data_IF_428622536344
#
_entry.id   IF_428622536344
#
_cell.length_a   1.000
_cell.length_b   1.000
_cell.length_c   1.000
_cell.angle_alpha   90.00
_cell.angle_beta   90.00
_cell.angle_gamma   90.00
#
_symmetry.space_group_name_H-M   'P 1'
#
loop_
_entity.id
_entity.type
_entity.pdbx_description
1 polymer ?
#
# COMPACT_ATOMS: atom_id res chain seq x y z
N UNK A 1 5.01 26.04 -1.44
CA UNK A 1 4.71 24.84 -0.95
C UNK A 1 4.90 23.42 -2.41
N UNK A 2 5.63 22.89 -1.69
CA UNK A 2 6.18 21.20 -2.73
C UNK A 2 4.61 20.64 -2.92
N UNK A 3 4.42 20.58 -3.98
CA UNK A 3 2.88 19.93 -4.07
C UNK A 3 3.39 18.48 -4.28
N UNK A 4 3.20 17.55 -3.43
CA UNK A 4 3.29 16.19 -3.44
C UNK A 4 2.43 15.75 -4.30
N UNK A 5 3.53 15.35 -5.79
CA UNK A 5 2.91 14.24 -6.79
C UNK A 5 2.34 12.97 -5.80
N UNK A 6 1.06 12.88 -5.83
CA UNK A 6 0.46 11.45 -5.92
C UNK A 6 0.32 10.12 -6.69
N UNK A 7 0.72 9.27 -6.90
CA UNK A 7 -0.02 8.53 -7.80
C UNK A 7 -0.92 7.12 -7.91
N UNK A 8 -1.79 7.20 -8.58
CA UNK A 8 -2.81 5.89 -8.17
C UNK A 8 -2.50 5.37 -9.19
N UNK A 9 -2.57 3.23 -8.71
CA UNK A 9 -2.22 2.69 -9.63
C UNK A 9 -3.74 1.65 -9.83
N UNK A 10 -4.33 1.67 -10.73
CA UNK A 10 -5.50 0.77 -11.46
C UNK A 10 -5.44 -0.58 -11.38
N UNK A 11 -5.70 -1.47 -10.88
CA UNK A 11 -5.22 -2.78 -10.89
C UNK A 11 -6.67 -3.55 -11.41
N UNK A 12 -6.35 -4.95 -11.97
CA UNK A 12 -7.42 -5.27 -12.67
C UNK A 12 -7.96 -6.28 -11.29
N UNK A 13 -9.05 -6.73 -11.54
CA UNK A 13 -9.63 -7.73 -10.81
C UNK A 13 -8.92 -9.00 -10.44
N UNK A 14 -7.87 -9.27 -11.47
CA UNK A 14 -6.52 -10.39 -11.13
C UNK A 14 -5.50 -9.74 -10.67
N UNK A 15 -4.63 -8.25 -10.10
CA UNK A 15 -4.34 -8.06 -9.56
C UNK A 15 -3.03 -7.12 -10.34
N UNK A 16 -3.41 -7.16 -12.17
CA UNK A 16 -2.53 -7.16 -12.80
C UNK A 16 -2.71 -4.97 -13.22
N UNK A 17 -1.19 -4.60 -13.10
CA UNK A 17 -1.55 -3.07 -13.22
C UNK A 17 -1.79 -2.84 -14.79
N UNK A 18 -3.13 -2.26 -14.32
CA UNK A 18 -3.73 -1.73 -16.04
C UNK A 18 -3.61 -0.08 -16.43
N UNK A 19 -3.33 0.93 -15.06
CA UNK A 19 -2.92 1.84 -15.80
C UNK A 19 -2.36 3.02 -14.52
N UNK A 20 -1.71 3.45 -14.72
CA UNK A 20 -1.18 4.65 -13.00
C UNK A 20 -1.27 5.91 -13.65
N UNK A 21 -1.63 6.85 -12.79
CA UNK A 21 -2.74 8.04 -13.06
C UNK A 21 -1.70 9.04 -11.85
N UNK A 22 -1.09 10.04 -12.15
CA UNK A 22 -0.41 10.83 -11.67
C UNK A 22 -1.49 11.85 -11.09
N UNK A 23 -1.79 12.34 -9.87
CA UNK A 23 -2.45 13.62 -9.03
C UNK A 23 -1.66 14.32 -8.00
N UNK A 24 -2.49 15.54 -8.30
CA UNK A 24 -1.58 16.84 -7.72
C UNK A 24 -2.88 17.46 -6.73
N UNK A 25 -2.63 17.92 -5.27
CA UNK A 25 -3.58 19.07 -4.88
C UNK A 25 -3.29 20.31 -4.98
N UNK A 26 -4.28 21.14 -5.63
CA UNK A 26 -3.86 22.77 -5.87
C UNK A 26 -5.30 23.36 -5.39
N UNK A 27 -5.06 24.04 -4.37
CA UNK A 27 -6.20 25.05 -3.46
C UNK A 27 -7.32 23.93 -3.29
N UNK A 28 -6.90 22.68 -2.83
CA UNK A 28 -7.75 21.89 -2.07
C UNK A 28 -8.70 20.90 -3.08
N UNK A 29 -8.47 21.11 -4.04
CA UNK A 29 -9.08 20.70 -5.48
C UNK A 29 -7.96 19.14 -6.31
N UNK A 30 -8.67 18.29 -6.63
CA UNK A 30 -7.59 17.38 -7.03
C UNK A 30 -7.16 17.95 -8.32
N UNK A 31 -6.16 17.73 -8.96
CA UNK A 31 -5.94 17.97 -10.58
C UNK A 31 -5.28 16.74 -10.85
N UNK A 32 -5.12 16.02 -11.85
CA UNK A 32 -4.55 15.03 -12.81
C UNK A 32 -3.81 14.92 -13.80
N UNK A 33 -2.63 14.18 -14.21
CA UNK A 33 -2.03 14.56 -14.91
C UNK A 33 -2.61 14.00 -16.59
N UNK A 34 -3.00 14.84 -17.44
CA UNK A 34 -3.98 14.95 -18.67
C UNK A 34 -3.59 13.52 -19.09
N UNK A 35 -1.87 13.32 -19.81
CA UNK A 35 -1.60 12.77 -20.17
C UNK A 35 -1.26 11.18 -19.70
N UNK A 36 -1.42 11.14 -18.25
CA UNK A 36 -1.45 9.50 -17.80
C UNK A 36 -3.51 9.15 -18.23
N UNK A 37 -4.50 10.35 -17.89
CA UNK A 37 -5.95 9.89 -18.35
C UNK A 37 -5.71 9.64 -19.61
N UNK A 38 -5.57 10.43 -20.61
CA UNK A 38 -5.68 9.54 -22.28
C UNK A 38 -5.01 8.75 -22.16
N UNK A 39 -3.62 8.27 -21.63
CA UNK A 39 -3.22 7.17 -22.04
C UNK A 39 -3.95 5.68 -21.23
N UNK A 40 -4.33 6.13 -20.46
CA UNK A 40 -5.93 5.20 -19.47
C UNK A 40 -6.74 5.03 -20.35
N UNK A 41 -7.13 6.04 -21.06
CA UNK A 41 -8.41 5.93 -22.22
C UNK A 41 -8.20 5.79 -23.45
N UNK A 42 -7.07 5.28 -23.71
CA UNK A 42 -6.73 4.92 -25.11
C UNK A 42 -6.56 6.00 -26.19
N UNK A 43 -6.13 7.25 -25.79
CA UNK A 43 -6.42 8.47 -26.28
C UNK A 43 -5.18 8.46 -26.91
N UNK A 44 -4.46 8.57 -28.08
CA UNK A 44 -3.30 8.59 -28.66
C UNK A 44 -2.79 10.12 -29.10
N UNK A 45 -3.31 11.08 -28.92
CA UNK A 45 -2.89 12.97 -28.71
C UNK A 45 -3.86 13.45 -27.76
N UNK A 46 -3.09 13.93 -26.65
CA UNK A 46 -3.41 14.40 -25.56
C UNK A 46 -4.25 16.04 -25.58
N UNK A 47 -3.14 16.85 -26.83
CA UNK A 47 -3.67 18.41 -27.20
C UNK A 47 -4.51 17.92 -27.86
N UNK A 48 -5.34 17.02 -28.65
CA UNK A 48 -6.45 16.90 -29.46
C UNK A 48 -7.99 16.98 -28.04
N UNK A 49 -7.36 15.83 -27.62
CA UNK A 49 -8.70 15.32 -26.53
C UNK A 49 -8.52 16.54 -25.26
N UNK A 50 -7.92 17.54 -25.45
CA UNK A 50 -8.10 18.11 -24.91
C UNK A 50 -8.56 19.61 -25.08
N UNK A 51 -8.40 20.05 -26.29
CA UNK A 51 -9.32 21.15 -27.26
C UNK A 51 -10.76 21.02 -26.79
N UNK A 52 -11.28 19.68 -26.81
CA UNK A 52 -12.48 19.79 -26.31
C UNK A 52 -12.98 19.97 -24.81
N UNK A 53 -11.83 20.40 -24.04
CA UNK A 53 -12.71 20.66 -22.15
C UNK A 53 -12.01 22.01 -22.32
N UNK A 54 -13.00 22.91 -21.42
CA UNK A 54 -13.16 23.65 -20.86
C UNK A 54 -12.03 24.42 -20.28
N UNK A 55 -11.66 25.52 -20.73
CA UNK A 55 -10.31 26.34 -20.32
C UNK A 55 -10.22 26.70 -18.69
N UNK A 56 -11.48 26.61 -17.97
CA UNK A 56 -10.96 26.39 -15.95
C UNK A 56 -11.11 24.35 -16.03
N UNK A 57 -11.15 24.12 -16.28
CA UNK A 57 -11.10 22.71 -16.75
C UNK A 57 -9.57 21.99 -16.78
N UNK A 58 -9.13 23.07 -17.00
CA UNK A 58 -7.50 22.70 -17.65
C UNK A 58 -6.20 23.40 -17.32
N UNK A 59 -5.06 23.14 -16.98
CA UNK A 59 -4.23 24.03 -16.53
C UNK A 59 -2.74 23.20 -16.30
N UNK A 60 -1.89 24.63 -15.90
CA UNK A 60 -0.49 23.89 -16.55
C UNK A 60 0.09 23.25 -15.03
N UNK A 61 0.68 22.60 -15.05
CA UNK A 61 1.57 22.43 -13.79
C UNK A 61 2.94 22.99 -13.56
N UNK A 62 2.56 24.30 -12.89
CA UNK A 62 3.26 25.19 -12.11
C UNK A 62 4.70 25.06 -11.80
N UNK A 63 5.00 24.03 -10.95
CA UNK A 63 5.73 23.52 -10.08
C UNK A 63 7.30 22.29 -11.16
N UNK A 64 6.55 21.95 -12.27
CA UNK A 64 7.51 21.59 -13.22
C UNK A 64 8.96 22.12 -13.72
N UNK A 65 10.06 21.37 -13.41
CA UNK A 65 11.55 21.83 -12.85
C UNK A 65 11.93 21.15 -14.08
N UNK A 66 11.33 20.12 -14.80
CA UNK A 66 12.13 19.95 -16.31
C UNK A 66 12.66 20.92 -17.45
N UNK A 67 13.25 20.90 -18.17
CA UNK A 67 13.58 21.78 -19.85
C UNK A 67 12.49 20.97 -20.35
N UNK A 68 11.21 21.82 -21.06
CA UNK A 68 10.70 21.41 -21.92
C UNK A 68 8.79 21.71 -21.61
N UNK A 69 8.08 21.36 -22.74
CA UNK A 69 6.60 21.84 -22.17
C UNK A 69 6.00 20.96 -20.99
N UNK A 70 5.74 22.45 -20.04
CA UNK A 70 4.66 21.83 -18.89
C UNK A 70 3.94 20.96 -19.36
N UNK A 71 3.05 19.96 -18.40
CA UNK A 71 2.73 19.05 -18.46
C UNK A 71 1.41 19.95 -18.19
N UNK A 72 0.04 19.30 -18.83
CA UNK A 72 -0.96 19.46 -18.69
C UNK A 72 -1.98 18.90 -17.68
N UNK A 73 -2.34 19.68 -16.73
CA UNK A 73 -3.59 19.25 -15.58
C UNK A 73 -4.78 19.46 -16.27
N UNK A 74 -5.30 18.46 -15.35
CA UNK A 74 -7.13 18.59 -15.26
C UNK A 74 -8.21 18.28 -14.37
N UNK A 75 -8.67 19.34 -13.70
CA UNK A 75 -9.33 18.98 -12.84
C UNK A 75 -10.44 17.94 -13.14
N UNK A 76 -11.38 17.65 -12.03
CA UNK A 76 -12.15 16.59 -11.62
C UNK A 76 -13.71 16.50 -12.81
N UNK A 77 -13.92 17.83 -13.29
CA UNK A 77 -14.77 18.07 -14.65
C UNK A 77 -14.32 17.49 -15.26
N UNK A 78 -13.23 18.34 -15.71
CA UNK A 78 -12.68 18.02 -17.16
C UNK A 78 -11.55 16.06 -17.22
N UNK A 79 -11.85 15.44 -15.84
CA UNK A 79 -11.77 14.25 -16.03
C UNK A 79 -12.91 13.56 -16.59
N UNK A 80 -14.36 13.63 -16.09
CA UNK A 80 -15.63 13.42 -16.29
C UNK A 80 -15.86 13.39 -17.60
N UNK A 81 -15.43 15.05 -18.25
CA UNK A 81 -15.73 14.85 -19.97
C UNK A 81 -15.14 14.23 -20.40
N UNK A 82 -14.15 13.89 -20.59
CA UNK A 82 -12.92 12.71 -21.21
C UNK A 82 -13.56 11.66 -21.29
N UNK A 83 -13.99 11.17 -19.74
CA UNK A 83 -14.60 9.36 -19.79
C UNK A 83 -15.83 9.83 -20.46
N UNK A 84 -16.71 10.75 -20.42
CA UNK A 84 -18.50 10.35 -21.01
C UNK A 84 -18.16 10.95 -22.24
N UNK A 85 -17.22 11.19 -22.75
CA UNK A 85 -16.33 10.97 -24.71
C UNK A 85 -15.82 10.11 -25.31
N UNK A 86 -15.06 9.27 -24.40
CA UNK A 86 -14.51 7.63 -24.96
C UNK A 86 -14.89 6.43 -25.66
N UNK A 87 -14.91 5.80 -25.85
CA UNK A 87 -15.27 4.72 -26.27
C UNK A 87 -14.75 3.59 -25.74
N UNK A 88 -14.05 3.69 -25.29
CA UNK A 88 -13.14 2.56 -24.22
C UNK A 88 -14.05 1.97 -23.66
N UNK A 89 -14.41 0.48 -23.20
CA UNK A 89 -15.34 -0.13 -23.10
C UNK A 89 -15.48 -0.32 -21.46
N UNK A 90 -14.40 0.24 -20.58
CA UNK A 90 -14.49 0.45 -19.91
C UNK A 90 -15.10 2.25 -18.86
N UNK A 91 -14.99 2.96 -20.00
CA UNK A 91 -15.67 4.06 -20.01
C UNK A 91 -16.77 4.40 -20.32
N UNK A 92 -17.71 3.64 -21.62
CA UNK A 92 -18.81 2.84 -21.38
C UNK A 92 -19.61 2.56 -19.94
N UNK A 93 -19.04 1.37 -19.61
CA UNK A 93 -19.65 0.56 -18.29
C UNK A 93 -19.61 2.05 -16.79
N UNK A 94 -18.71 2.97 -16.56
CA UNK A 94 -18.59 3.81 -16.09
C UNK A 94 -19.88 4.93 -16.34
N UNK A 95 -19.88 5.60 -17.59
CA UNK A 95 -20.81 6.20 -18.04
C UNK A 95 -22.45 5.85 -18.11
N UNK A 96 -22.57 4.16 -18.37
CA UNK A 96 -23.46 3.99 -18.32
C UNK A 96 -24.21 3.59 -16.72
N UNK A 97 -23.12 3.38 -15.44
CA UNK A 97 -23.57 3.59 -14.04
C UNK A 97 -24.18 4.71 -14.05
N UNK A 98 -23.14 5.83 -14.65
CA UNK A 98 -23.47 6.94 -14.40
C UNK A 98 -25.08 7.69 -14.30
N UNK A 99 -25.58 7.12 -15.78
CA UNK A 99 -26.62 7.97 -16.35
C UNK A 99 -27.77 6.88 -16.07
N UNK A 100 -27.62 5.66 -15.79
CA UNK A 100 -28.89 4.84 -15.58
C UNK A 100 -29.31 4.50 -14.04
N UNK A 101 -28.14 4.77 -12.98
CA UNK A 101 -28.23 4.39 -11.62
C UNK A 101 -27.92 5.62 -11.01
N UNK A 102 -26.48 6.68 -11.09
CA UNK A 102 -26.62 7.71 -9.89
C UNK A 102 -27.09 8.77 -10.72
N UNK A 103 -27.31 9.44 -11.28
CA UNK A 103 -28.23 10.59 -11.67
C UNK A 103 -29.24 10.16 -11.28
N UNK A 104 -29.96 9.43 -11.92
CA UNK A 104 -31.79 8.77 -11.97
C UNK A 104 -31.63 8.93 -10.62
N UNK A 105 -30.98 8.56 -9.77
CA UNK A 105 -30.89 8.05 -7.98
C UNK A 105 -31.01 9.56 -7.16
N UNK A 106 -30.27 10.25 -7.48
CA UNK A 106 -29.90 11.53 -7.11
C UNK A 106 -31.43 12.76 -7.54
N UNK A 107 -31.62 12.37 -9.23
CA UNK A 107 -32.73 13.15 -9.18
C UNK A 107 -34.16 12.79 -8.61
N UNK A 108 -34.22 11.58 -7.86
CA UNK A 108 -35.21 10.72 -7.38
C UNK A 108 -35.25 10.72 -6.05
N UNK A 109 -34.16 11.10 -5.42
CA UNK A 109 -33.90 10.57 -4.01
C UNK A 109 -33.51 12.30 -2.96
N UNK A 110 -32.61 13.28 -4.12
CA UNK A 110 -31.44 13.73 -3.30
C UNK A 110 -30.26 13.66 -3.31
N UNK A 111 -30.13 12.58 -3.49
CA UNK A 111 -28.64 11.58 -3.08
C UNK A 111 -28.60 10.12 -3.66
N UNK A 112 -27.47 9.81 -3.58
CA UNK A 112 -26.90 8.72 -4.08
C UNK A 112 -25.72 8.08 -3.15
N UNK A 113 -25.90 6.65 -2.58
CA UNK A 113 -25.06 5.84 -1.69
C UNK A 113 -24.66 4.71 -1.98
N UNK A 114 -23.42 4.68 -2.14
CA UNK A 114 -23.24 3.20 -2.43
C UNK A 114 -23.20 2.52 -1.11
N UNK A 115 -23.39 2.77 0.03
CA UNK A 115 -23.86 1.95 1.30
C UNK A 115 -25.35 2.42 0.68
N UNK A 116 -26.05 0.90 0.65
CA UNK A 116 -27.75 1.00 0.97
C UNK A 116 -27.85 1.88 2.22
N UNK A 117 -28.50 2.81 2.34
CA UNK A 117 -29.36 3.03 3.16
C UNK A 117 -30.32 2.02 3.79
N UNK A 118 -29.62 1.07 4.78
CA UNK A 118 -31.02 -0.08 5.14
C UNK A 118 -31.70 1.12 5.57
N UNK A 119 -32.74 0.72 5.01
CA UNK A 119 -34.02 2.04 5.50
C UNK A 119 -34.13 1.89 6.74
N UNK A 120 -34.41 3.00 7.52
CA UNK A 120 -34.90 2.81 8.80
C UNK A 120 -35.38 1.84 9.27
N UNK A 121 -35.11 0.91 9.99
CA UNK A 121 -36.07 -0.39 10.40
C UNK A 121 -37.11 0.28 10.58
N UNK A 122 -38.44 -0.87 10.29
CA UNK A 122 -39.91 -0.41 10.97
C UNK A 122 -39.81 -0.24 12.69
N UNK A 123 -40.05 0.51 13.11
CA UNK A 123 -39.88 1.08 14.52
C UNK A 123 -40.96 0.79 15.21
N UNK A 124 -42.12 0.57 14.56
CA UNK A 124 -42.78 -0.44 15.37
C UNK A 124 -43.08 -1.77 14.88
N UNK A 125 -42.26 -2.65 14.68
CA UNK A 125 -42.21 -4.20 15.00
C UNK A 125 -40.61 -3.94 15.67
N UNK A 126 -40.86 -4.44 16.85
CA UNK A 126 -39.49 -4.54 17.43
C UNK A 126 -38.68 -5.51 17.64
N UNK A 127 -38.96 -6.69 17.23
CA UNK A 127 -38.46 -7.82 16.12
C UNK A 127 -37.45 -7.26 14.81
N UNK A 128 -38.00 -6.59 14.25
CA UNK A 128 -37.20 -5.27 13.25
C UNK A 128 -36.14 -4.62 13.28
N UNK A 129 -36.71 -3.52 14.47
CA UNK A 129 -35.67 -2.70 15.29
C UNK A 129 -34.57 -3.25 15.58
N UNK A 130 -34.79 -4.51 17.04
CA UNK A 130 -34.12 -5.30 17.14
C UNK A 130 -32.96 -6.18 16.35
N UNK A 131 -32.72 -6.45 15.27
CA UNK A 131 -32.27 -6.71 14.09
C UNK A 131 -31.29 -6.32 13.37
N UNK A 132 -31.86 -4.76 13.13
CA UNK A 132 -30.85 -3.52 12.64
C UNK A 132 -30.03 -3.29 13.54
N UNK A 133 -30.54 -2.99 14.61
CA UNK A 133 -29.14 -2.23 15.65
C UNK A 133 -28.09 -3.77 16.14
N UNK A 134 -28.38 -4.67 16.01
CA UNK A 134 -27.65 -6.35 16.24
C UNK A 134 -26.64 -5.80 15.15
N UNK A 135 -26.93 -5.81 13.68
CA UNK A 135 -26.59 -6.17 12.49
C UNK A 135 -25.48 -4.64 12.33
N UNK A 136 -25.81 -3.40 12.81
CA UNK A 136 -25.32 -2.17 12.69
C UNK A 136 -23.81 -2.20 13.92
N UNK A 137 -24.62 -3.15 15.42
CA UNK A 137 -23.62 -2.93 15.92
C UNK A 137 -22.60 -3.85 16.09
N UNK A 138 -22.94 -5.16 15.11
CA UNK A 138 -21.53 -6.21 14.82
C UNK A 138 -20.71 -5.13 13.17
N UNK A 139 -21.34 -5.04 12.35
CA UNK A 139 -20.58 -3.94 11.31
C UNK A 139 -19.50 -2.81 11.88
N UNK A 140 -19.89 -2.02 13.14
CA UNK A 140 -19.18 -1.35 13.77
C UNK A 140 -18.21 -1.81 14.74
N UNK A 141 -18.66 -3.10 15.26
CA UNK A 141 -17.61 -3.72 15.81
C UNK A 141 -16.62 -4.44 15.43
N UNK A 142 -16.93 -4.89 13.70
CA UNK A 142 -15.91 -5.50 12.89
C UNK A 142 -15.07 -4.37 12.56
N UNK A 143 -15.63 -3.02 12.32
CA UNK A 143 -14.77 -1.84 11.86
C UNK A 143 -13.66 -1.52 12.89
N UNK A 144 -14.34 -1.74 14.53
CA UNK A 144 -13.27 -1.67 15.24
C UNK A 144 -12.32 -2.49 15.45
N UNK A 145 -12.72 -3.15 15.26
CA UNK A 145 -12.02 -4.62 15.21
C UNK A 145 -10.72 -4.87 14.28
N UNK A 146 -10.63 -4.20 13.29
CA UNK A 146 -9.94 -3.98 12.36
C UNK A 146 -8.53 -3.17 12.67
N UNK A 147 -9.72 -1.85 13.34
CA UNK A 147 -8.67 -0.67 13.79
C UNK A 147 -8.15 -0.96 14.89
N UNK A 148 -8.26 -1.80 16.05
CA UNK A 148 -7.50 -2.43 17.06
C UNK A 148 -6.51 -2.79 16.49
N UNK A 149 -6.70 -4.23 15.62
CA UNK A 149 -5.38 -5.11 15.62
C UNK A 149 -4.57 -3.74 14.53
N UNK A 150 -5.08 -2.73 13.88
CA UNK A 150 -3.61 -2.35 13.19
C UNK A 150 -2.94 -1.46 14.46
N UNK A 151 -3.87 -1.16 15.57
CA UNK A 151 -3.09 -0.46 16.18
C UNK A 151 -1.61 -1.41 17.04
N UNK A 152 -2.79 -2.73 17.90
CA UNK A 152 -1.63 -3.51 17.96
C UNK A 152 -0.50 -3.87 17.19
N UNK A 153 -1.00 -4.22 15.83
CA UNK A 153 0.71 -4.01 15.02
C UNK A 153 1.73 -3.09 15.55
N UNK A 154 1.27 -2.17 15.00
CA UNK A 154 1.82 -0.87 15.16
C UNK A 154 2.45 -0.63 16.13
N UNK A 155 1.97 -0.73 17.45
CA UNK A 155 2.30 -0.55 19.05
C UNK A 155 3.78 -2.06 19.35
N UNK A 156 3.63 -3.40 18.64
CA UNK A 156 4.28 -4.22 19.39
C UNK A 156 5.26 -3.87 18.23
N UNK A 157 5.25 -3.40 16.95
CA UNK A 157 6.09 -3.33 16.43
C UNK A 157 7.26 -2.08 16.74
N UNK A 158 7.10 -0.98 17.56
CA UNK A 158 7.54 0.18 18.05
C UNK A 158 8.24 -0.13 19.65
N UNK A 159 7.49 -1.32 19.89
CA UNK A 159 8.59 -1.82 21.13
C UNK A 159 9.63 -2.78 20.63
N UNK A 160 9.67 -3.36 19.70
CA UNK A 160 10.38 -4.20 19.18
C UNK A 160 12.08 -4.02 18.17
N UNK A 161 10.98 -2.88 17.04
CA UNK A 161 12.02 -2.69 16.68
C UNK A 161 13.19 -1.65 16.70
N UNK A 162 14.78 -1.26 16.43
CA UNK A 162 15.75 -0.49 16.71
C UNK A 162 15.85 -0.37 15.83
N UNK A 163 16.47 0.82 15.03
CA UNK A 163 17.17 1.58 14.49
C UNK A 163 18.80 0.57 14.36
N UNK A 164 19.26 0.66 13.19
CA UNK A 164 20.46 -0.83 13.15
C UNK A 164 20.29 -2.46 13.20
N UNK A 165 19.19 -2.50 13.76
CA UNK A 165 19.32 -3.95 14.10
C UNK A 165 19.02 -4.49 12.72
N UNK A 166 19.75 -6.18 12.60
CA UNK A 166 20.06 -7.00 11.55
C UNK A 166 18.17 -7.64 11.58
N UNK A 167 17.77 -7.83 10.44
CA UNK A 167 16.72 -8.98 10.40
C UNK A 167 16.68 -9.70 11.18
N UNK A 168 17.70 -10.66 11.11
CA UNK A 168 18.13 -11.87 12.48
C UNK A 168 17.98 -11.59 13.74
N UNK A 169 18.45 -10.37 14.23
CA UNK A 169 18.17 -10.03 15.50
C UNK A 169 17.09 -9.54 15.50
N UNK A 170 16.31 -8.74 14.16
CA UNK A 170 14.79 -8.50 14.97
C UNK A 170 13.57 -10.03 14.87
N UNK A 171 14.17 -11.00 14.43
CA UNK A 171 13.44 -12.24 14.13
C UNK A 171 14.10 -12.81 15.41
N UNK A 172 14.81 -12.69 16.29
CA UNK A 172 15.32 -13.55 17.83
C UNK A 172 14.03 -12.84 18.45
N UNK A 173 13.83 -11.49 18.24
CA UNK A 173 12.57 -11.12 19.45
C UNK A 173 10.90 -11.67 18.98
N UNK A 174 11.25 -12.85 17.90
CA UNK A 174 9.69 -12.91 17.87
C UNK A 174 9.45 -14.59 18.27
N UNK A 175 8.14 -15.21 19.28
CA UNK A 175 8.41 -16.60 19.55
C UNK A 175 7.91 -17.57 18.38
N UNK A 176 8.84 -18.28 18.45
CA UNK A 176 8.30 -19.64 17.28
C UNK A 176 9.11 -19.44 16.17
N UNK A 177 10.02 -18.45 15.67
CA UNK A 177 10.74 -18.15 14.76
C UNK A 177 12.15 -18.84 14.45
N UNK A 178 12.52 -19.56 13.66
CA UNK A 178 13.83 -20.09 13.02
C UNK A 178 14.54 -19.08 12.68
N UNK A 179 15.66 -18.41 13.25
CA UNK A 179 16.09 -17.61 12.98
C UNK A 179 17.70 -17.86 12.07
N UNK A 180 17.80 -19.36 12.14
CA UNK A 180 18.71 -19.39 11.09
C UNK A 180 18.27 -19.76 9.61
N UNK A 181 17.16 -19.35 9.63
CA UNK A 181 16.53 -20.21 8.05
C UNK A 181 15.83 -18.74 7.52
N UNK A 182 15.68 -17.41 8.03
CA UNK A 182 15.48 -15.61 8.33
C UNK A 182 16.40 -15.18 7.03
N UNK A 183 17.89 -15.91 6.86
CA UNK A 183 18.16 -15.02 5.95
C UNK A 183 18.53 -15.84 4.44
N UNK A 184 17.61 -17.24 4.01
CA UNK A 184 17.57 -17.83 3.45
C UNK A 184 16.02 -17.35 3.02
N UNK A 185 15.20 -17.42 3.76
CA UNK A 185 13.69 -16.59 3.50
C UNK A 185 13.96 -15.10 2.58
N UNK A 186 14.91 -14.63 3.07
CA UNK A 186 15.04 -13.25 2.69
C UNK A 186 15.71 -13.38 1.09
N UNK A 187 16.56 -14.20 0.92
CA UNK A 187 16.94 -14.13 -0.56
C UNK A 187 15.88 -14.82 -1.54
N UNK A 188 15.36 -15.76 -0.40
CA UNK A 188 14.11 -16.02 -1.50
C UNK A 188 13.08 -14.96 -1.56
N UNK A 189 13.00 -14.07 -1.25
CA UNK A 189 12.18 -12.64 -1.05
C UNK A 189 12.75 -11.93 -1.82
N UNK A 190 13.56 -12.42 -2.47
CA UNK A 190 14.59 -10.74 -3.32
C UNK A 190 15.06 -9.94 -2.68
N UNK A 191 15.44 -9.84 -1.11
CA UNK A 191 16.03 -9.32 -0.26
C UNK A 191 17.81 -9.33 -0.62
N UNK A 192 17.96 -10.16 -0.15
CA UNK A 192 19.27 -10.69 0.18
C UNK A 192 20.12 -11.30 -1.14
N UNK A 193 21.07 -11.53 -1.44
CA UNK A 193 21.93 -12.31 -2.19
C UNK A 193 23.42 -12.45 -1.27
N UNK A 194 23.64 -13.67 -1.55
CA UNK A 194 25.28 -13.63 -1.12
C UNK A 194 26.81 -13.46 -2.35
N UNK A 195 27.59 -12.49 -2.18
CA UNK A 195 28.14 -12.00 -2.96
C UNK A 195 29.37 -12.97 -3.44
N UNK A 196 29.29 -14.39 -2.36
CA UNK A 196 30.56 -14.87 -2.49
C UNK A 196 30.15 -16.57 -2.31
N UNK A 197 28.74 -16.87 -3.37
CA UNK A 197 28.48 -18.55 -3.02
C UNK A 197 29.43 -19.78 -3.32
N UNK A 198 30.68 -18.99 -3.53
CA UNK A 198 31.43 -20.44 -4.06
C UNK A 198 32.41 -20.21 -2.38
N UNK A 199 32.32 -19.68 -1.69
CA UNK A 199 32.68 -19.71 -0.21
C UNK A 199 32.03 -20.73 0.94
N UNK A 200 32.82 -21.08 1.47
CA UNK A 200 31.92 -21.83 2.43
C UNK A 200 31.26 -21.14 3.77
N UNK A 201 31.57 -19.71 4.05
CA UNK A 201 31.11 -18.63 4.56
C UNK A 201 30.23 -17.16 3.79
N UNK A 202 29.27 -16.91 3.61
CA UNK A 202 28.25 -16.59 2.74
C UNK A 202 28.59 -14.92 3.03
N UNK A 203 28.57 -13.87 2.10
CA UNK A 203 28.88 -13.22 1.98
C UNK A 203 27.06 -11.90 1.74
N UNK A 204 26.37 -11.91 2.57
CA UNK A 204 24.92 -11.55 2.52
C UNK A 204 24.88 -9.97 2.39
N UNK A 205 25.00 -9.87 0.29
CA UNK A 205 24.39 -8.26 0.48
C UNK A 205 22.86 -8.43 -0.03
N UNK A 206 22.67 -6.68 0.20
CA UNK A 206 21.24 -6.32 -0.13
C UNK A 206 21.03 -6.01 -1.54
N UNK A 207 19.91 -6.46 -2.16
CA UNK A 207 19.82 -6.57 -3.54
C UNK A 207 18.72 -4.84 -3.65
N UNK A 208 19.28 -4.08 -5.22
CA UNK A 208 19.06 -2.79 -5.36
C UNK A 208 17.41 -2.58 -4.99
N UNK A 209 16.37 -4.00 -5.04
CA UNK A 209 15.41 -3.69 -4.99
C UNK A 209 14.51 -3.22 -3.55
N UNK A 210 15.59 -3.94 -2.63
CA UNK A 210 15.52 -3.99 -1.01
C UNK A 210 16.16 -3.08 -0.46
N UNK A 211 17.40 -2.24 -0.97
CA UNK A 211 18.02 -1.16 -0.45
C UNK A 211 17.33 -0.30 -0.53
N UNK A 212 17.44 0.42 0.70
CA UNK A 212 16.84 2.17 1.25
C UNK A 212 15.27 1.87 1.43
N UNK A 213 14.76 1.15 0.95
CA UNK A 213 13.08 0.31 1.05
C UNK A 213 12.65 -0.49 2.49
N UNK A 214 13.52 -1.29 2.78
CA UNK A 214 13.44 -2.57 3.66
C UNK A 214 14.70 -2.45 4.24
N UNK A 215 15.33 -2.83 3.30
CA UNK A 215 17.00 -2.55 4.61
C UNK A 215 17.72 -1.73 4.07
N UNK A 216 19.13 -1.81 4.70
CA UNK A 216 20.57 -0.51 4.27
C UNK A 216 21.48 -1.62 4.46
N UNK A 217 22.50 -0.57 4.16
CA UNK A 217 23.96 -1.82 4.28
C UNK A 217 24.97 -0.62 5.80
N UNK A 218 25.43 -1.50 6.76
CA UNK A 218 26.26 -0.72 7.37
C UNK A 218 27.99 -1.55 6.62
N UNK A 219 28.49 -0.35 6.38
CA UNK A 219 30.19 -1.04 6.01
C UNK A 219 31.12 -1.15 7.63
N UNK A 220 32.03 -1.64 7.59
CA UNK A 220 32.63 -1.82 8.63
C UNK A 220 34.62 -2.13 7.95
N UNK A 221 35.26 -1.28 8.19
CA UNK A 221 36.57 -1.94 7.99
C UNK A 221 37.21 -2.81 8.68
N UNK A 222 37.20 -3.97 7.81
CA UNK A 222 38.06 -5.51 9.11
C UNK A 222 39.44 -5.18 8.39
N UNK A 223 40.76 -4.14 9.53
CA UNK A 223 42.10 -4.56 9.26
C UNK A 223 42.61 -5.84 10.03
N UNK A 224 42.85 -6.68 9.15
CA UNK A 224 43.81 -7.90 9.60
C UNK A 224 45.20 -7.94 9.96
N UNK A 225 46.23 -6.80 10.04
CA UNK A 225 47.32 -6.20 10.66
C UNK A 225 48.39 -7.18 9.86
N UNK A 226 48.01 -8.04 8.64
CA UNK A 226 49.08 -8.52 7.92
C UNK A 226 48.78 -8.62 6.40
N UNK A 227 47.55 -8.44 6.20
CA UNK A 227 47.00 -8.39 4.82
C UNK A 227 45.83 -6.90 4.65
N UNK A 228 46.18 -6.31 3.49
CA UNK A 228 45.37 -5.60 3.14
C UNK A 228 43.90 -5.80 3.71
N UNK A 229 43.13 -5.09 4.24
CA UNK A 229 42.21 -4.84 4.91
C UNK A 229 40.64 -5.44 4.35
N UNK A 230 39.59 -5.44 4.56
CA UNK A 230 38.27 -5.54 3.66
C UNK A 230 37.47 -4.66 4.18
N UNK A 231 36.62 -4.35 3.00
CA UNK A 231 35.25 -3.89 3.70
C UNK A 231 34.26 -5.43 4.36
N UNK A 232 33.76 -5.41 5.30
CA UNK A 232 32.54 -6.00 5.66
C UNK A 232 31.36 -5.30 5.58
N UNK A 233 30.09 -5.98 5.13
CA UNK A 233 28.84 -5.32 4.81
C UNK A 233 27.44 -6.10 5.42
N UNK A 234 26.95 -5.53 6.38
CA UNK A 234 26.19 -5.74 7.41
C UNK A 234 24.89 -5.52 7.11
N UNK A 235 23.56 -6.37 6.38
CA UNK A 235 22.50 -5.46 6.35
C UNK A 235 21.62 -5.70 7.40
N UNK A 236 20.83 -4.23 7.63
CA UNK A 236 20.31 -3.88 8.69
C UNK A 236 19.00 -3.48 8.54
N UNK A 237 17.96 -3.93 9.22
CA UNK A 237 16.48 -3.59 9.00
C UNK A 237 16.74 -1.87 8.85
N UNK A 238 15.48 -1.54 8.14
CA UNK A 238 14.53 -0.36 7.98
C UNK A 238 13.26 -0.76 8.75
N UNK A 239 12.82 0.01 9.09
CA UNK A 239 11.48 0.30 9.79
C UNK A 239 10.29 -0.28 9.01
N UNK A 240 10.18 -0.04 7.48
CA UNK A 240 9.43 -0.76 6.78
C UNK A 240 9.40 -2.06 6.16
N UNK A 241 10.85 -2.56 6.60
CA UNK A 241 11.54 -3.85 6.54
C UNK A 241 10.76 -4.65 7.46
N UNK A 242 10.96 -4.12 8.64
CA UNK A 242 10.46 -4.72 10.17
C UNK A 242 9.33 -4.99 9.94
N UNK A 243 8.53 -3.72 9.60
CA UNK A 243 6.88 -3.58 8.99
C UNK A 243 6.24 -4.82 8.35
N UNK A 244 7.22 -5.07 7.45
CA UNK A 244 7.01 -6.31 6.65
C UNK A 244 7.07 -7.64 6.86
N UNK A 245 8.24 -7.71 7.84
CA UNK A 245 8.69 -8.89 8.18
C UNK A 245 7.67 -9.48 9.60
N UNK A 246 7.20 -8.28 10.02
CA UNK A 246 6.19 -8.73 11.23
C UNK A 246 5.01 -9.21 10.65
N UNK A 247 4.22 -8.32 9.15
CA UNK A 247 3.33 -8.97 8.65
C UNK A 247 3.50 -10.47 8.27
N UNK A 248 4.67 -10.73 7.71
CA UNK A 248 4.75 -12.25 7.11
C UNK A 248 4.87 -13.33 8.65
N UNK A 249 5.48 -12.61 10.13
CA UNK A 249 5.08 -13.28 11.25
C UNK A 249 3.31 -13.61 11.58
N UNK A 250 2.69 -12.37 11.51
CA UNK A 250 1.14 -12.77 11.85
C UNK A 250 0.12 -13.64 10.85
N UNK A 251 1.22 -14.05 9.25
CA UNK A 251 0.50 -14.45 8.74
C UNK A 251 0.50 -16.02 9.22
N UNK A 252 1.82 -16.46 9.73
CA UNK A 252 2.46 -17.76 9.75
C UNK A 252 3.55 -17.93 8.48
N UNK A 253 3.94 -17.31 7.53
CA UNK A 253 4.70 -17.19 6.70
C UNK A 253 5.82 -17.05 6.76
N UNK A 254 6.66 -16.67 7.75
CA UNK A 254 7.99 -16.45 8.61
C UNK A 254 8.36 -18.42 8.73
N UNK A 255 9.84 -18.67 8.88
CA UNK A 255 10.52 -20.23 8.91
C UNK A 255 10.06 -20.26 10.17
N UNK A 256 9.13 -20.99 10.78
CA UNK A 256 8.76 -21.60 12.15
C UNK A 256 9.45 -22.93 12.53
N UNK A 257 9.53 -22.84 13.56
CA UNK A 257 10.49 -23.68 14.45
C UNK A 257 9.52 -25.06 14.56
N UNK A 258 9.91 -26.15 14.19
CA UNK A 258 9.26 -27.96 14.40
C UNK A 258 8.33 -28.05 15.19
N UNK A 259 8.33 -27.80 16.55
CA UNK A 259 7.78 -27.31 17.88
C UNK A 259 7.07 -26.42 18.33
N UNK A 260 7.07 -25.63 17.28
CA UNK A 260 6.04 -24.19 17.72
C UNK A 260 4.68 -24.20 18.01
N UNK A 261 4.09 -23.79 19.28
CA UNK A 261 2.84 -23.99 19.29
C UNK A 261 1.85 -23.15 18.73
N UNK A 262 2.41 -22.15 17.63
CA UNK A 262 1.06 -21.64 16.98
C UNK A 262 0.77 -20.83 17.66
N UNK A 263 1.35 -19.62 18.86
CA UNK A 263 0.59 -18.43 19.40
C UNK A 263 2.07 -17.73 19.60
N UNK A 264 1.71 -16.55 18.86
CA UNK A 264 2.48 -14.97 18.51
C UNK A 264 2.89 -14.72 19.87
N UNK A 265 2.58 -15.09 20.55
CA UNK A 265 2.78 -14.22 21.90
C UNK A 265 4.28 -14.94 22.58
N UNK A 266 4.70 -14.32 23.92
CA UNK A 266 5.64 -14.99 24.79
C UNK A 266 5.22 -15.09 26.54
N UNK A 267 3.63 -15.28 26.42
CA UNK A 267 3.23 -15.31 27.47
C UNK A 267 3.25 -17.30 28.46
N UNK A 268 4.57 -16.90 29.15
CA UNK A 268 4.73 -17.77 30.10
C UNK A 268 3.93 -17.33 31.10
N UNK A 269 3.35 -16.64 31.37
CA UNK A 269 2.82 -15.73 32.12
C UNK A 269 1.25 -16.09 32.66
N UNK A 270 0.40 -16.51 31.45
CA UNK A 270 -1.16 -17.50 31.18
C UNK A 270 -1.62 -18.63 30.96
N UNK A 271 -0.22 -19.27 30.90
CA UNK A 271 -0.07 -20.89 31.43
C UNK A 271 -0.51 -21.46 33.00
N UNK A 272 -0.28 -20.55 33.48
CA UNK A 272 -0.33 -20.61 34.98
C UNK A 272 -1.70 -20.15 35.95
N UNK A 273 -2.56 -19.63 35.50
CA UNK A 273 -3.75 -19.38 35.41
C UNK A 273 -4.35 -20.05 35.21
N UNK A 274 -4.93 -21.21 35.02
CA UNK A 274 -5.80 -22.27 34.79
C UNK A 274 -5.72 -23.56 36.08
#
# INVERSE_FOLDING_TARGET
>A
MKNNIKVFDFKSSTGELLSSVRSVVIDSTPWFFAVDICNALGLTNTAISLQSIDDEDKTEYKDYLGSGRKPLLVNESGLYALIIKSRKKQARRFKRWITSEVIPSIRKTGNYSLTTMTSLPDFSDPAAAARAWADEYEAKNRAISYVHRQAQYIEHLENLFQPGMTPVQFCKQLNGVNVQRITAFLEAHNWLYDERPESRSPAWRVKAYARDLYLTERHHYIDSGYEEGFYSYTPVLLQKGAVWIYRQYLRGALPMKRNWNGEFTHDKELAGAA
#
